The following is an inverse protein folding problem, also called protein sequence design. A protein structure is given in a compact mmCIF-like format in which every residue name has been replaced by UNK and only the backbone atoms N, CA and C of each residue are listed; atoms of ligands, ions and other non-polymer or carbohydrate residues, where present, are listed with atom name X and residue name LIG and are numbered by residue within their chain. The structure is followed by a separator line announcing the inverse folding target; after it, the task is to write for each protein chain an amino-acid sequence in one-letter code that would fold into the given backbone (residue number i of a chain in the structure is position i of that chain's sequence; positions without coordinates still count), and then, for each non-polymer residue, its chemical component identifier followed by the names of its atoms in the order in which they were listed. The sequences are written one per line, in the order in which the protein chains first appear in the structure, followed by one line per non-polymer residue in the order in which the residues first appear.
data_IF_445528171080
#
_entry.id   IF_445528171080
#
_cell.length_a   1.000
_cell.length_b   1.000
_cell.length_c   1.000
_cell.angle_alpha   90.00
_cell.angle_beta   90.00
_cell.angle_gamma   90.00
#
_symmetry.space_group_name_H-M   'P 1'
#
loop_
_entity.id
_entity.type
_entity.pdbx_description
1 polymer ?
#
# COMPACT_ATOMS: atom_id res chain seq x y z
N UNK A 1 -8.41 -15.09 -2.59
CA UNK A 1 -7.78 -13.95 -1.91
C UNK A 1 -7.87 -13.06 -2.43
N UNK A 2 -8.62 -11.73 -1.47
CA UNK A 2 -9.27 -10.69 -2.08
C UNK A 2 -7.15 -9.75 -2.62
N UNK A 3 -7.65 -9.37 -3.72
CA UNK A 3 -6.93 -8.01 -4.23
C UNK A 3 -7.21 -6.69 -4.36
N UNK A 4 -6.44 -6.07 -3.61
CA UNK A 4 -6.64 -4.61 -3.67
C UNK A 4 -5.56 -3.49 -4.21
N UNK A 5 -6.06 -2.56 -4.69
CA UNK A 5 -4.92 -1.26 -5.06
C UNK A 5 -5.05 -0.80 -3.75
N UNK A 6 -3.96 -0.80 -3.70
CA UNK A 6 -3.03 0.23 -2.37
C UNK A 6 -1.93 1.38 -2.36
N UNK A 7 -1.92 2.20 -1.27
CA UNK A 7 -0.35 2.68 -1.46
C UNK A 7 0.09 1.61 -0.62
N UNK A 8 1.49 1.64 -0.62
CA UNK A 8 2.22 0.77 -0.24
C UNK A 8 3.70 2.03 -0.05
N UNK A 9 4.35 1.53 1.02
CA UNK A 9 5.84 2.73 1.53
C UNK A 9 6.99 1.81 2.48
N UNK A 10 7.82 1.36 1.91
CA UNK A 10 9.27 1.68 2.63
C UNK A 10 9.52 2.25 3.75
N UNK A 11 9.27 1.84 4.99
CA UNK A 11 9.68 2.66 6.20
C UNK A 11 10.85 2.45 6.29
N UNK A 12 11.85 1.19 6.79
CA UNK A 12 12.85 1.04 7.19
C UNK A 12 13.89 1.91 6.46
N UNK A 13 14.74 2.61 7.26
CA UNK A 13 16.23 2.94 6.35
C UNK A 13 15.60 4.13 6.25
N UNK A 14 14.70 4.63 6.53
CA UNK A 14 14.43 6.37 5.56
C UNK A 14 13.37 7.15 6.76
N UNK A 15 14.01 8.31 6.92
CA UNK A 15 13.24 9.43 7.75
C UNK A 15 11.77 9.33 7.82
N UNK A 16 11.00 9.73 8.28
CA UNK A 16 9.46 10.14 7.83
C UNK A 16 8.86 10.35 6.87
N UNK A 17 8.02 9.54 6.22
CA UNK A 17 7.64 9.10 4.96
C UNK A 17 8.62 10.31 3.98
N UNK A 18 10.11 9.76 3.43
CA UNK A 18 11.00 9.88 2.49
C UNK A 18 11.45 8.09 2.21
N UNK A 19 10.59 7.80 2.88
CA UNK A 19 11.30 6.29 2.21
C UNK A 19 10.27 6.20 0.73
N UNK A 20 10.96 5.42 -0.58
CA UNK A 20 9.86 4.68 -1.96
C UNK A 20 8.75 4.10 -1.51
N UNK A 21 7.53 4.73 -2.24
CA UNK A 21 5.99 4.41 -2.07
C UNK A 21 5.68 4.18 -3.26
N UNK A 22 4.55 3.37 -3.40
CA UNK A 22 4.06 2.61 -4.74
C UNK A 22 2.52 2.88 -4.80
N UNK A 23 1.93 2.64 -5.63
CA UNK A 23 0.38 2.52 -6.17
C UNK A 23 0.58 1.15 -6.94
N UNK A 24 0.18 -0.34 -5.86
CA UNK A 24 0.14 -1.49 -6.38
C UNK A 24 -1.16 -2.40 -6.30
N UNK A 25 -1.09 -2.98 -6.67
CA UNK A 25 -2.18 -4.32 -6.56
C UNK A 25 -1.08 -5.09 -5.12
N UNK A 26 -2.11 -5.26 -3.49
CA UNK A 26 -1.77 -6.16 -2.65
C UNK A 26 -2.41 -6.97 -2.95
N UNK A 27 -2.55 -8.50 -2.65
CA UNK A 27 -2.84 -9.50 -1.93
C UNK A 27 -3.20 -9.72 -0.87
N UNK A 28 -4.17 -9.94 -0.05
CA UNK A 28 -4.51 -10.04 1.29
C UNK A 28 -4.88 -11.62 2.10
N UNK A 29 -4.33 -12.09 3.35
CA UNK A 29 -4.86 -13.48 3.31
C UNK A 29 -6.43 -13.09 3.49
N UNK A 30 -7.52 -14.14 3.56
CA UNK A 30 -8.73 -13.86 4.08
C UNK A 30 -9.14 -12.83 5.49
N UNK A 31 -8.49 -12.87 6.33
CA UNK A 31 -8.08 -12.56 7.31
C UNK A 31 -7.59 -10.88 7.91
N UNK A 32 -6.93 -10.24 6.29
CA UNK A 32 -6.01 -9.41 6.25
C UNK A 32 -5.01 -9.44 7.27
N UNK A 33 -5.06 -10.39 7.73
CA UNK A 33 -3.31 -10.21 8.45
C UNK A 33 -1.81 -10.39 7.59
N UNK A 34 -2.19 -10.80 6.04
CA UNK A 34 -1.16 -11.10 5.61
C UNK A 34 -1.16 -10.56 4.30
N UNK A 35 -0.55 -9.83 3.75
CA UNK A 35 -0.26 -8.96 2.26
C UNK A 35 0.67 -9.58 1.50
N UNK A 36 0.54 -9.64 0.75
CA UNK A 36 1.10 -10.04 -0.55
C UNK A 36 1.74 -9.12 -1.98
N UNK A 37 2.61 -8.35 -1.19
CA UNK A 37 4.05 -7.49 -2.66
C UNK A 37 4.76 -8.04 -3.09
N UNK A 38 4.52 -7.74 -4.46
CA UNK A 38 6.23 -7.86 -5.18
C UNK A 38 7.16 -8.83 -5.04
N UNK A 39 6.38 -9.95 -4.72
CA UNK A 39 7.00 -11.21 -4.18
C UNK A 39 7.61 -11.52 -2.64
N UNK A 40 7.22 -10.22 -1.93
CA UNK A 40 7.52 -10.43 -0.63
C UNK A 40 6.07 -10.82 0.26
N UNK A 41 6.18 -11.26 1.69
CA UNK A 41 5.43 -11.87 2.33
C UNK A 41 5.49 -10.70 3.51
N UNK A 42 3.92 -9.78 3.73
CA UNK A 42 3.90 -8.79 5.00
C UNK A 42 3.00 -9.19 5.77
N UNK A 43 3.10 -9.63 6.83
CA UNK A 43 2.68 -9.48 8.53
C UNK A 43 2.34 -7.88 9.11
N UNK A 44 0.72 -8.33 9.44
CA UNK A 44 0.26 -6.91 10.14
C UNK A 44 0.68 -7.03 11.25
N UNK A 45 0.82 -5.35 11.54
CA UNK A 45 1.87 -5.39 13.31
C UNK A 45 0.75 -3.88 13.39
N UNK A 46 0.19 -3.74 14.03
CA UNK A 46 -0.48 -2.51 14.44
C UNK A 46 -0.05 -1.73 15.01
N UNK A 47 0.36 -2.27 16.19
CA UNK A 47 1.22 -1.29 17.44
C UNK A 47 2.32 -0.79 16.92
N UNK A 48 3.08 -0.56 16.07
CA UNK A 48 4.10 0.20 15.60
C UNK A 48 3.38 2.05 15.20
N UNK A 49 4.48 2.64 15.46
CA UNK A 49 4.04 4.42 15.73
C UNK A 49 3.95 4.86 14.07
N UNK A 50 5.18 4.25 13.17
CA UNK A 50 4.90 4.94 11.45
C UNK A 50 4.54 3.77 10.20
N UNK A 51 4.61 2.75 10.81
CA UNK A 51 4.20 1.30 9.90
C UNK A 51 3.20 0.45 10.29
N UNK A 52 2.82 -0.55 9.38
CA UNK A 52 1.71 -1.07 9.76
C UNK A 52 1.97 -2.74 9.64
N UNK A 53 2.54 -3.10 8.92
CA UNK A 53 3.61 -4.05 7.99
C UNK A 53 4.70 -4.42 8.21
N UNK A 54 5.11 -5.41 8.32
CA UNK A 54 6.66 -5.84 8.27
C UNK A 54 6.75 -7.50 7.22
N UNK A 55 7.88 -7.00 6.96
CA UNK A 55 8.21 -8.22 5.73
C UNK A 55 8.91 -9.59 7.19
N UNK A 56 8.36 -10.65 6.04
CA UNK A 56 8.46 -11.75 7.59
C UNK A 56 9.63 -12.33 7.35
N UNK A 57 10.64 -11.77 6.54
CA UNK A 57 12.25 -12.43 6.09
C UNK A 57 13.13 -11.53 5.89
N UNK A 58 13.07 -10.48 5.76
CA UNK A 58 13.80 -9.48 6.18
C UNK A 58 13.46 -8.02 7.39
N UNK A 59 12.39 -8.52 7.61
CA UNK A 59 11.85 -7.34 9.13
C UNK A 59 11.81 -5.87 8.49
N UNK A 60 11.86 -5.47 7.31
CA UNK A 60 11.92 -4.32 6.68
C UNK A 60 10.31 -3.71 6.80
N UNK A 61 9.79 -2.59 7.57
CA UNK A 61 8.34 -2.33 7.76
C UNK A 61 7.89 -1.72 6.60
N UNK A 62 6.54 -1.13 6.45
CA UNK A 62 5.75 -0.92 5.35
C UNK A 62 4.53 -0.24 6.04
N UNK A 63 3.90 0.78 5.29
CA UNK A 63 3.56 1.25 5.55
C UNK A 63 1.96 1.25 4.62
N UNK A 64 0.89 0.19 4.64
CA UNK A 64 -0.26 -0.19 3.94
C UNK A 64 -1.66 0.71 3.57
N UNK A 65 -2.15 1.57 3.05
CA UNK A 65 -3.61 1.91 3.14
C UNK A 65 -4.22 2.17 1.68
N UNK A 66 -5.55 2.64 1.85
CA UNK A 66 -5.75 2.44 0.39
C UNK A 66 -5.22 3.82 -0.09
N UNK A 67 -5.28 4.08 -1.46
CA UNK A 67 -4.85 5.04 -2.54
C UNK A 67 -5.75 6.11 -1.75
N UNK A 68 -5.16 7.73 -1.87
CA UNK A 68 -6.60 8.89 -1.54
C UNK A 68 -6.42 9.46 -3.26
N UNK A 69 -7.69 10.27 -3.63
CA UNK A 69 -7.74 10.80 -4.72
C UNK A 69 -7.22 12.23 -4.82
N UNK A 70 -6.84 12.66 -3.78
CA UNK A 70 -5.66 13.99 -3.27
C UNK A 70 -4.29 13.71 -3.79
N UNK A 71 -3.49 12.35 -3.97
CA UNK A 71 -2.91 11.78 -3.63
C UNK A 71 -1.61 11.89 -3.00
N UNK A 72 -2.35 12.69 -1.73
CA UNK A 72 -1.28 12.88 -0.37
C UNK A 72 -1.42 11.84 0.59
N UNK A 73 -1.45 10.99 -0.50
CA UNK A 73 -0.73 9.45 0.68
C UNK A 73 0.27 9.27 1.37
N UNK A 74 1.23 10.09 1.83
CA UNK A 74 2.32 9.89 2.52
C UNK A 74 1.73 11.01 3.95
N UNK A 75 1.75 11.28 5.50
CA UNK A 75 1.48 11.15 6.59
C UNK A 75 1.54 12.91 6.19
N UNK A 76 3.55 13.45 5.65
CA UNK A 76 3.79 14.34 5.64
C UNK A 76 4.64 14.38 4.57
N UNK A 77 4.37 13.92 3.27
CA UNK A 77 5.36 13.22 2.15
C UNK A 77 4.05 13.64 1.11
N UNK A 78 4.53 14.70 -0.05
CA UNK A 78 4.07 14.93 -1.17
C UNK A 78 4.50 14.26 -2.32
N UNK A 79 5.69 13.19 -2.22
CA UNK A 79 6.59 12.46 -3.30
C UNK A 79 4.90 11.72 -3.47
N UNK A 80 5.18 11.72 -4.78
CA UNK A 80 4.71 10.83 -5.61
C UNK A 80 4.76 9.35 -5.32
N UNK A 81 3.86 8.52 -5.42
CA UNK A 81 4.45 6.77 -5.68
C UNK A 81 4.44 6.68 -6.77
N UNK A 82 5.29 5.63 -7.22
CA UNK A 82 5.45 5.10 -8.09
C UNK A 82 4.62 4.13 -8.61
N UNK A 83 3.60 3.96 -9.71
CA UNK A 83 2.51 3.13 -10.06
C UNK A 83 2.69 2.13 -11.05
N UNK A 84 2.55 1.20 -10.23
CA UNK A 84 2.50 -0.29 -11.30
C UNK A 84 1.69 -0.59 -11.97
N UNK A 85 2.61 -0.59 -13.50
CA UNK A 85 1.73 -0.95 -14.98
C UNK A 85 0.61 -1.53 -15.11
N UNK A 86 0.51 -2.66 -14.17
CA UNK A 86 -1.06 -3.32 -13.77
C UNK A 86 -2.33 -2.87 -12.99
N UNK A 87 -1.80 -1.39 -12.25
CA UNK A 87 -2.47 -0.84 -11.70
C UNK A 87 -3.12 0.57 -12.28
N UNK A 88 -2.18 1.13 -12.84
CA UNK A 88 -2.18 2.20 -13.53
C UNK A 88 -3.71 2.65 -13.81
N UNK A 89 -4.53 1.78 -15.07
CA UNK A 89 -5.50 1.99 -15.57
C UNK A 89 -6.75 2.32 -13.88
N UNK A 90 -6.77 1.69 -13.76
CA UNK A 90 -7.67 1.46 -12.64
C UNK A 90 -7.35 2.41 -11.40
N UNK A 91 -6.46 2.64 -11.15
CA UNK A 91 -6.10 3.69 -10.06
C UNK A 91 -6.14 5.23 -11.07
N UNK A 92 -6.04 5.42 -12.20
CA UNK A 92 -6.23 6.62 -13.21
C UNK A 92 -8.24 6.41 -13.33
N UNK A 93 -9.17 5.35 -13.22
CA UNK A 93 -10.41 5.59 -12.70
C UNK A 93 -10.58 5.72 -11.92
N UNK A 94 -9.97 5.69 -10.52
CA UNK A 94 -9.96 5.95 -9.69
C UNK A 94 -10.19 7.68 -9.12
N UNK A 95 -8.91 8.20 -9.68
CA UNK A 95 -8.72 9.64 -9.46
C UNK A 95 -9.72 10.18 -10.49
N UNK A 96 -10.37 9.59 -11.14
CA UNK A 96 -11.52 9.92 -12.30
C UNK A 96 -12.85 10.29 -11.82
N UNK A 97 -13.27 9.33 -10.24
CA UNK A 97 -13.90 9.69 -9.57
C UNK A 97 -14.90 7.74 -9.66
N UNK A 98 -14.20 7.25 -9.99
CA UNK A 98 -14.72 5.65 -10.26
C UNK A 98 -13.98 5.17 -8.64
N UNK A 99 -14.96 3.69 -8.64
CA UNK A 99 -14.51 3.25 -7.04
C UNK A 99 -13.45 2.17 -7.27
N UNK A 100 -12.68 1.76 -6.42
CA UNK A 100 -11.08 1.02 -6.28
C UNK A 100 -11.77 -0.28 -6.21
N UNK A 101 -11.41 -1.53 -7.39
CA UNK A 101 -11.94 -2.73 -7.71
C UNK A 101 -11.49 -3.55 -6.46
N UNK A 102 -12.47 -4.27 -6.09
CA UNK A 102 -12.67 -5.16 -5.04
C UNK A 102 -12.65 -4.07 -3.83
N UNK A 103 -12.80 -3.03 -3.73
CA UNK A 103 -13.72 -2.49 -2.60
C UNK A 103 -15.47 -2.40 -2.42
N UNK A 104 -16.08 -3.47 -3.56
CA UNK A 104 -17.58 -3.24 -3.97
C UNK A 104 -18.44 -4.13 -2.66
N UNK A 105 -17.58 -4.50 -1.48
CA UNK A 105 -18.63 -5.27 -0.22
C UNK A 105 -17.81 -4.42 1.26
N UNK A 106 -17.26 -3.10 1.20
CA UNK A 106 -16.31 -2.84 2.02
C UNK A 106 -17.49 -1.98 3.28
#
# INVERSE_FOLDING_TARGET
MPRRIMYVQLKSGHDTDAGPSWIAWVRFSKTWQTAYFRGRTLRRRPAMQDANFYDVDTEEQFWLSGPKRDRFDGRFSRAAPEIDDDARDAYEAFLGGAALPGRERG
#
